data_IF_804468444254
#
_entry.id   IF_804468444254
#
_cell.length_a   1.000
_cell.length_b   1.000
_cell.length_c   1.000
_cell.angle_alpha   90.00
_cell.angle_beta   90.00
_cell.angle_gamma   90.00
#
_symmetry.space_group_name_H-M   'P 1'
#
loop_
_entity.id
_entity.type
_entity.pdbx_description
1 polymer ?
#
# COMPACT_ATOMS: atom_id res chain seq x y z
N UNK A 1 -27.82 11.86 12.42
CA UNK A 1 -28.26 12.27 11.14
C UNK A 1 -27.23 11.94 10.09
N UNK A 2 -26.05 12.40 10.67
CA UNK A 2 -24.96 12.62 9.88
C UNK A 2 -24.46 10.95 9.26
N UNK A 3 -24.25 10.16 10.44
CA UNK A 3 -24.47 9.17 10.18
C UNK A 3 -24.84 7.86 8.92
N UNK A 4 -26.31 8.35 8.50
CA UNK A 4 -27.49 7.64 7.59
C UNK A 4 -26.75 8.23 6.23
N UNK A 5 -26.63 9.79 6.72
CA UNK A 5 -25.95 10.28 5.02
C UNK A 5 -24.65 9.37 4.66
N UNK A 6 -23.87 9.44 5.19
CA UNK A 6 -22.53 9.02 5.11
C UNK A 6 -22.80 7.33 4.36
N UNK A 7 -23.56 6.65 5.09
CA UNK A 7 -23.65 5.48 4.97
C UNK A 7 -24.27 5.46 3.64
N UNK A 8 -25.73 6.15 2.94
CA UNK A 8 -25.71 6.33 2.12
C UNK A 8 -24.89 6.60 0.57
N UNK A 9 -24.22 7.85 0.85
CA UNK A 9 -23.29 8.32 -0.13
C UNK A 9 -21.95 6.99 -0.12
N UNK A 10 -21.72 6.52 0.51
CA UNK A 10 -21.06 5.41 0.66
C UNK A 10 -21.17 4.24 -0.53
N UNK A 11 -23.06 3.56 0.19
CA UNK A 11 -23.15 2.70 -1.29
C UNK A 11 -23.23 3.22 -2.53
N UNK A 12 -23.74 4.31 -2.69
CA UNK A 12 -23.97 5.04 -3.87
C UNK A 12 -22.65 4.96 -4.18
N UNK A 13 -21.50 5.59 -4.11
CA UNK A 13 -19.87 5.36 -4.14
C UNK A 13 -19.60 3.98 -4.97
N UNK A 14 -20.08 2.88 -3.82
CA UNK A 14 -19.44 1.74 -4.72
C UNK A 14 -20.20 1.34 -5.60
N UNK A 15 -21.38 1.93 -5.61
CA UNK A 15 -22.15 0.79 -7.29
C UNK A 15 -21.84 2.00 -7.81
N UNK A 16 -21.23 3.63 -8.15
CA UNK A 16 -20.54 4.19 -9.31
C UNK A 16 -19.23 3.34 -9.71
N UNK A 17 -18.31 3.13 -8.70
CA UNK A 17 -17.08 2.54 -8.89
C UNK A 17 -17.46 1.17 -9.46
N UNK A 18 -17.96 0.16 -9.19
CA UNK A 18 -18.55 -0.95 -10.01
C UNK A 18 -19.04 -0.47 -11.26
N UNK A 19 -19.91 0.49 -11.74
CA UNK A 19 -20.45 0.74 -13.21
C UNK A 19 -19.83 1.57 -13.85
N UNK A 20 -18.52 2.15 -13.44
CA UNK A 20 -17.38 2.50 -14.09
C UNK A 20 -16.67 1.27 -14.35
N UNK A 21 -16.32 0.31 -13.46
CA UNK A 21 -15.55 -0.97 -14.06
C UNK A 21 -16.16 -1.57 -15.44
N UNK A 22 -18.14 -1.87 -15.10
CA UNK A 22 -18.20 -2.37 -16.01
C UNK A 22 -18.66 -1.56 -17.57
N UNK A 23 -18.62 -0.18 -17.21
CA UNK A 23 -18.34 0.45 -18.31
C UNK A 23 -17.39 0.80 -19.42
N UNK A 24 -15.91 0.19 -18.51
CA UNK A 24 -14.77 0.35 -19.01
C UNK A 24 -14.60 -1.36 -19.35
N UNK A 25 -15.23 -2.08 -19.47
CA UNK A 25 -15.44 -3.78 -19.30
C UNK A 25 -15.04 -3.60 -20.85
N UNK A 26 -14.06 -5.16 -21.58
CA UNK A 26 -13.57 -5.13 -22.77
C UNK A 26 -15.19 -5.87 -23.26
N UNK A 27 -15.43 -6.53 -22.62
CA UNK A 27 -16.83 -7.50 -23.09
C UNK A 27 -18.16 -6.63 -22.68
N UNK A 28 -19.18 -5.67 -23.64
CA UNK A 28 -20.19 -5.45 -23.32
C UNK A 28 -20.94 -6.13 -23.16
N UNK A 29 -21.00 -7.00 -21.90
CA UNK A 29 -22.03 -8.22 -21.61
C UNK A 29 -22.63 -7.65 -20.27
N UNK A 30 -23.74 -8.26 -19.48
CA UNK A 30 -24.39 -8.05 -18.19
C UNK A 30 -23.20 -8.89 -17.42
N UNK A 31 -23.08 -7.93 -16.21
CA UNK A 31 -22.50 -7.92 -15.31
C UNK A 31 -22.41 -9.32 -14.56
N UNK A 32 -21.16 -10.08 -14.35
CA UNK A 32 -21.35 -11.12 -13.55
C UNK A 32 -21.98 -11.13 -12.13
N UNK A 33 -23.57 -10.92 -11.58
CA UNK A 33 -23.83 -10.48 -10.71
C UNK A 33 -23.25 -11.28 -9.34
N UNK A 34 -22.86 -12.16 -9.69
CA UNK A 34 -22.44 -13.48 -8.70
C UNK A 34 -21.04 -13.13 -8.38
N UNK A 35 -19.75 -12.70 -9.07
CA UNK A 35 -18.72 -12.04 -9.04
C UNK A 35 -18.91 -10.83 -8.39
N UNK A 36 -19.83 -9.85 -8.35
CA UNK A 36 -19.76 -8.51 -7.64
C UNK A 36 -20.23 -9.43 -6.07
N UNK A 37 -21.08 -9.62 -5.76
CA UNK A 37 -21.78 -10.52 -4.31
C UNK A 37 -21.06 -11.76 -3.78
N UNK A 38 -20.29 -12.36 -4.29
CA UNK A 38 -18.98 -12.81 -4.04
C UNK A 38 -17.92 -12.22 -3.60
N UNK A 39 -17.10 -11.08 -4.19
CA UNK A 39 -16.60 -10.19 -4.15
C UNK A 39 -16.90 -9.05 -3.35
N UNK A 40 -17.79 -8.37 -2.79
CA UNK A 40 -18.56 -7.45 -2.03
C UNK A 40 -18.53 -8.45 -0.60
N UNK A 41 -19.25 -9.71 -0.71
CA UNK A 41 -19.33 -10.55 0.57
C UNK A 41 -17.87 -10.77 1.07
N UNK A 42 -17.10 -11.07 0.23
CA UNK A 42 -15.69 -11.37 0.98
C UNK A 42 -15.02 -10.98 1.74
N UNK A 43 -14.97 -9.31 1.10
CA UNK A 43 -14.19 -8.15 1.61
C UNK A 43 -15.22 -8.07 2.67
N UNK A 44 -16.00 -7.99 3.07
CA UNK A 44 -16.98 -7.58 3.96
C UNK A 44 -16.56 -8.56 4.96
N UNK A 45 -17.00 -10.30 4.79
CA UNK A 45 -16.47 -11.14 6.01
C UNK A 45 -15.04 -10.58 6.33
N UNK A 46 -14.23 -10.65 5.53
CA UNK A 46 -12.69 -10.08 5.74
C UNK A 46 -12.45 -8.88 6.58
N UNK A 47 -13.35 -8.12 6.64
CA UNK A 47 -13.32 -6.68 7.57
C UNK A 47 -13.96 -6.87 8.63
N UNK A 48 -15.06 -7.96 8.86
CA UNK A 48 -15.54 -8.65 10.42
C UNK A 48 -14.86 -9.11 10.69
N UNK A 49 -14.00 -10.35 9.94
CA UNK A 49 -13.07 -10.85 11.21
C UNK A 49 -11.99 -9.65 11.27
N UNK A 50 -11.62 -9.13 10.58
CA UNK A 50 -10.28 -8.37 10.97
C UNK A 50 -10.49 -7.18 12.15
N UNK A 51 -11.73 -6.50 12.41
CA UNK A 51 -12.08 -5.90 13.00
C UNK A 51 -13.17 -5.92 14.39
N UNK A 52 -13.89 -7.67 14.43
CA UNK A 52 -14.79 -7.94 15.28
C UNK A 52 -14.40 -9.23 16.30
N UNK A 53 -13.03 -9.95 15.49
CA UNK A 53 -12.70 -10.94 15.77
C UNK A 53 -11.58 -11.04 17.16
N UNK A 54 -11.97 -11.29 18.38
CA UNK A 54 -10.64 -11.09 19.64
C UNK A 54 -9.31 -11.38 19.16
N UNK A 55 -9.55 -12.84 18.65
CA UNK A 55 -8.09 -13.15 18.37
C UNK A 55 -7.89 -12.93 17.35
N UNK A 56 -8.05 -12.27 16.26
CA UNK A 56 -7.50 -11.37 15.30
C UNK A 56 -7.26 -9.96 15.75
N UNK A 57 -7.89 -9.18 16.96
CA UNK A 57 -7.50 -7.96 17.68
C UNK A 57 -5.77 -8.38 18.10
N UNK A 58 -6.06 -9.58 19.17
CA UNK A 58 -5.10 -10.15 19.96
C UNK A 58 -3.85 -10.02 19.26
N UNK A 59 -4.28 -10.92 17.93
CA UNK A 59 -2.69 -11.32 16.47
C UNK A 59 -2.32 -10.04 16.22
N UNK A 60 -3.08 -8.59 16.19
CA UNK A 60 -3.03 -7.50 15.41
C UNK A 60 -2.02 -6.73 16.22
N UNK A 61 -2.39 -6.62 17.63
CA UNK A 61 -1.81 -6.21 18.69
C UNK A 61 -0.59 -6.48 18.92
N UNK A 62 -0.24 -8.58 18.94
CA UNK A 62 1.30 -9.12 19.07
C UNK A 62 2.10 -8.26 17.48
N UNK A 63 1.29 -8.43 16.60
CA UNK A 63 2.22 -7.67 15.17
C UNK A 63 2.40 -6.21 15.53
N UNK A 64 1.56 -5.56 16.46
CA UNK A 64 1.81 -4.00 16.68
C UNK A 64 3.19 -3.72 17.43
N UNK A 65 2.96 -4.85 19.01
CA UNK A 65 4.29 -5.03 19.67
C UNK A 65 5.60 -5.55 18.61
N UNK A 66 5.53 -6.02 18.16
CA UNK A 66 6.77 -6.52 17.18
C UNK A 66 7.39 -6.13 16.21
N UNK A 67 5.97 -5.23 15.87
CA UNK A 67 6.96 -4.11 15.05
C UNK A 67 7.60 -2.84 15.43
N UNK A 68 6.86 -2.65 16.56
CA UNK A 68 7.79 -1.47 17.75
C UNK A 68 8.87 -2.03 18.00
N UNK A 69 8.81 -3.46 18.73
CA UNK A 69 10.16 -4.00 18.79
C UNK A 69 11.47 -4.15 17.32
N UNK A 70 11.04 -4.06 16.21
CA UNK A 70 11.96 -3.95 15.19
C UNK A 70 11.84 -2.56 15.08
N UNK A 71 11.46 -1.41 15.32
CA UNK A 71 11.21 -0.08 14.80
C UNK A 71 12.69 0.12 15.83
N UNK A 72 12.38 -0.47 17.20
CA UNK A 72 13.36 -0.04 18.27
C UNK A 72 14.87 -0.74 17.99
N UNK A 73 14.92 -1.93 17.82
CA UNK A 73 16.23 -3.26 17.06
C UNK A 73 16.61 -2.07 15.60
N UNK A 74 15.91 -1.56 14.84
CA UNK A 74 16.72 -1.07 13.47
C UNK A 74 17.11 0.31 14.31
N UNK A 75 16.83 1.35 15.16
CA UNK A 75 17.20 2.14 15.62
C UNK A 75 18.15 2.39 16.21
N UNK A 76 18.40 0.35 17.23
CA UNK A 76 19.44 0.76 17.57
C UNK A 76 21.20 0.47 17.21
N UNK A 77 20.81 -0.29 15.53
CA UNK A 77 21.62 -0.15 14.43
C UNK A 77 21.75 1.10 13.85
N UNK A 78 21.33 2.14 13.78
CA UNK A 78 21.03 2.94 13.23
C UNK A 78 22.22 4.42 13.38
N UNK A 79 21.59 4.08 15.08
CA UNK A 79 22.54 5.04 16.22
C UNK A 79 23.91 4.45 16.18
N UNK A 80 24.17 3.14 16.51
CA UNK A 80 25.63 2.61 16.16
C UNK A 80 26.78 3.02 14.69
N UNK A 81 25.79 3.27 13.86
CA UNK A 81 26.56 3.69 12.46
C UNK A 81 26.63 4.87 11.72
N UNK A 82 25.20 5.59 12.44
CA UNK A 82 25.23 6.68 11.97
C UNK A 82 25.19 7.88 13.79
N UNK A 83 25.32 7.61 14.68
CA UNK A 83 25.53 8.40 15.48
C UNK A 83 23.76 8.68 16.33
N UNK A 84 23.95 10.15 16.34
CA UNK A 84 22.70 11.14 16.78
C UNK A 84 21.83 11.19 15.72
N UNK A 85 22.15 11.04 14.41
CA UNK A 85 21.53 11.20 12.95
C UNK A 85 20.53 10.15 13.11
N UNK A 86 21.07 8.69 13.69
CA UNK A 86 20.36 7.10 13.46
C UNK A 86 19.11 7.31 14.49
N UNK A 87 18.69 8.44 15.40
CA UNK A 87 17.52 7.99 16.76
C UNK A 87 17.77 8.91 17.38
N UNK A 88 16.47 9.22 18.20
CA UNK A 88 16.46 10.28 19.48
C UNK A 88 17.76 9.44 20.74
N UNK A 89 18.97 9.91 21.20
CA UNK A 89 20.06 9.49 21.89
C UNK A 89 19.08 9.34 22.89
N UNK A 90 19.07 7.89 23.18
CA UNK A 90 19.16 7.77 24.93
C UNK A 90 20.67 7.62 25.56
N UNK A 91 21.40 7.70 24.95
CA UNK A 91 22.67 7.33 25.61
C UNK A 91 24.00 8.32 24.82
N UNK A 92 23.43 8.81 23.88
CA UNK A 92 24.80 9.49 22.86
C UNK A 92 23.91 11.00 22.71
N UNK A 93 24.83 12.17 23.22
CA UNK A 93 24.23 13.50 23.34
C UNK A 93 24.19 14.53 21.63
N UNK A 94 23.30 14.79 21.93
CA UNK A 94 23.63 16.40 20.52
C UNK A 94 24.63 17.03 20.81
N UNK A 95 25.61 16.83 19.51
CA UNK A 95 26.71 17.38 19.86
C UNK A 95 26.76 19.38 19.89
N UNK A 96 25.37 19.74 19.85
CA UNK A 96 24.58 20.73 19.71
C UNK A 96 23.08 21.10 20.85
N UNK A 97 22.89 22.24 20.97
CA UNK A 97 21.12 22.46 21.77
C UNK A 97 20.57 22.24 20.69
N UNK A 98 19.72 21.20 20.88
CA UNK A 98 18.47 21.66 20.71
C UNK A 98 17.17 22.26 20.85
N UNK A 99 16.73 23.33 19.55
CA UNK A 99 15.63 24.14 20.48
C UNK A 99 14.36 23.58 20.35
N UNK A 100 14.15 22.59 18.68
CA UNK A 100 13.44 21.74 18.37
C UNK A 100 13.24 20.22 18.31
N UNK A 101 12.92 19.64 18.68
CA UNK A 101 13.28 17.66 18.58
C UNK A 101 12.95 17.61 17.38
N UNK A 102 11.37 18.31 17.09
CA UNK A 102 11.10 18.02 15.26
C UNK A 102 12.49 18.27 14.17
N UNK A 103 12.91 19.65 14.56
CA UNK A 103 13.97 19.96 13.59
C UNK A 103 15.24 18.67 13.37
N UNK A 104 15.42 17.45 14.47
CA UNK A 104 16.39 16.58 14.15
C UNK A 104 16.06 15.10 13.74
N UNK A 105 14.65 15.21 12.63
CA UNK A 105 14.35 14.27 12.35
C UNK A 105 14.76 14.17 10.98
N UNK A 106 15.82 13.23 10.87
CA UNK A 106 16.49 12.70 9.62
C UNK A 106 16.15 11.88 8.71
N UNK A 107 14.93 11.72 7.73
CA UNK A 107 14.80 10.38 7.12
C UNK A 107 15.34 9.47 7.02
N UNK A 108 16.04 9.36 5.96
CA UNK A 108 17.17 8.99 5.45
C UNK A 108 18.05 8.00 6.40
N UNK A 109 18.18 8.57 7.75
CA UNK A 109 18.88 7.58 8.59
C UNK A 109 18.05 6.98 9.91
N UNK A 110 16.93 7.67 10.04
CA UNK A 110 16.10 7.18 11.08
C UNK A 110 15.11 6.26 10.24
N UNK A 111 13.79 6.31 8.98
CA UNK A 111 13.00 5.97 9.25
C UNK A 111 13.39 4.43 7.25
N UNK A 112 14.44 5.34 6.64
CA UNK A 112 14.62 4.21 5.22
C UNK A 112 14.99 3.23 5.98
N UNK A 113 16.58 3.26 6.92
CA UNK A 113 16.75 1.69 7.26
C UNK A 113 16.01 0.99 7.32
N UNK A 114 14.62 1.03 8.40
CA UNK A 114 13.70 0.04 8.72
C UNK A 114 13.45 -0.30 6.83
N UNK A 115 13.70 -0.46 6.10
CA UNK A 115 12.94 -0.85 4.82
C UNK A 115 14.20 -1.77 4.43
N UNK A 116 15.62 -1.73 5.32
CA UNK A 116 16.55 -2.75 5.12
C UNK A 116 16.55 -3.47 6.01
N UNK A 117 16.40 -3.85 7.15
CA UNK A 117 15.54 -4.65 8.47
C UNK A 117 14.92 -5.48 8.08
N UNK A 118 13.90 -4.73 7.17
CA UNK A 118 12.62 -6.02 7.07
C UNK A 118 12.63 -6.49 6.04
N UNK A 119 13.28 -5.75 4.90
CA UNK A 119 13.73 -7.06 3.70
C UNK A 119 14.32 -8.15 4.44
N UNK A 120 15.41 -8.09 5.29
CA UNK A 120 15.98 -9.03 5.55
C UNK A 120 15.35 -10.27 6.92
N UNK A 121 14.19 -9.32 7.54
CA UNK A 121 13.52 -10.52 8.31
C UNK A 121 12.96 -10.85 7.60
N UNK A 122 11.56 -10.48 6.11
CA UNK A 122 11.12 -10.94 5.25
C UNK A 122 11.79 -12.41 4.77
N UNK A 123 13.13 -11.91 4.07
CA UNK A 123 13.92 -13.26 3.53
C UNK A 123 13.91 -14.41 4.77
N UNK A 124 14.24 -13.85 6.08
CA UNK A 124 14.14 -15.22 7.03
C UNK A 124 12.58 -15.78 6.90
N UNK A 125 11.59 -14.99 7.15
CA UNK A 125 10.43 -15.98 7.47
C UNK A 125 10.09 -16.66 5.86
N UNK A 126 10.51 -15.79 4.82
CA UNK A 126 10.87 -17.16 3.44
C UNK A 126 11.18 -18.25 3.79
N UNK A 127 12.67 -18.09 4.43
CA UNK A 127 13.58 -19.24 4.65
C UNK A 127 13.21 -20.01 5.46
N UNK A 128 12.41 -20.10 6.46
CA UNK A 128 11.81 -20.33 7.53
C UNK A 128 10.19 -20.86 7.04
N UNK A 129 10.14 -21.22 5.23
CA UNK A 129 8.73 -21.31 4.78
C UNK A 129 7.50 -20.68 5.68
N UNK A 130 7.40 -19.78 6.51
CA UNK A 130 6.27 -18.75 7.20
C UNK A 130 5.94 -18.18 6.59
N UNK A 131 6.20 -18.02 5.34
CA UNK A 131 5.45 -16.47 4.40
C UNK A 131 4.54 -17.62 3.52
N UNK A 132 5.61 -18.70 2.77
CA UNK A 132 4.81 -19.85 1.74
C UNK A 132 3.52 -20.43 2.46
N UNK A 133 3.61 -20.85 3.45
CA UNK A 133 2.44 -21.50 4.58
C UNK A 133 1.31 -20.55 4.73
N UNK A 134 1.72 -19.23 5.10
CA UNK A 134 0.76 -18.19 4.99
C UNK A 134 -0.04 -17.30 3.51
N UNK A 135 0.89 -18.08 2.47
CA UNK A 135 0.41 -17.37 1.49
C UNK A 135 -0.62 -18.54 0.33
N UNK A 136 -0.61 -19.88 0.95
CA UNK A 136 -0.64 -21.09 0.38
C UNK A 136 -2.67 -20.89 1.02
N UNK A 137 -2.79 -20.47 2.33
CA UNK A 137 -3.86 -20.61 2.71
C UNK A 137 -4.57 -19.76 2.40
N UNK A 138 -4.09 -18.33 1.76
CA UNK A 138 -4.92 -17.18 1.66
C UNK A 138 -5.54 -17.31 0.08
N UNK A 139 -4.34 -18.10 -0.51
CA UNK A 139 -4.54 -18.95 -1.70
C UNK A 139 -5.84 -19.98 -2.02
N UNK A 140 -5.72 -20.75 -1.32
CA UNK A 140 -7.14 -21.46 -1.28
C UNK A 140 -8.59 -20.98 -1.11
N UNK A 141 -8.18 -19.87 0.42
CA UNK A 141 -9.28 -19.22 -0.04
C UNK A 141 -9.58 -18.15 -1.37
N UNK A 142 -9.01 -17.43 -2.02
CA UNK A 142 -9.01 -17.13 -2.97
C UNK A 142 -9.51 -17.78 -4.16
N UNK A 143 -8.97 -18.91 -3.95
CA UNK A 143 -9.11 -20.02 -4.83
C UNK A 143 -10.84 -20.56 -5.29
N UNK A 144 -11.21 -20.90 -3.73
CA UNK A 144 -12.41 -21.30 -3.37
C UNK A 144 -13.38 -20.23 -3.81
N UNK A 145 -13.45 -19.26 -3.06
CA UNK A 145 -13.91 -18.36 -3.22
C UNK A 145 -14.58 -17.94 -4.49
N UNK A 146 -13.36 -16.77 -5.28
CA UNK A 146 -13.44 -16.33 -6.46
C UNK A 146 -12.95 -17.16 -7.57
N UNK A 147 -12.79 -18.12 -7.49
CA UNK A 147 -12.62 -19.40 -8.68
C UNK A 147 -11.45 -18.69 -9.34
N UNK A 148 -10.20 -17.83 -9.03
CA UNK A 148 -9.13 -17.69 -9.36
C UNK A 148 -8.07 -18.99 -9.86
N UNK A 149 -7.24 -18.91 -10.88
CA UNK A 149 -6.82 -20.24 -11.52
C UNK A 149 -5.21 -20.34 -10.17
N UNK A 150 -4.98 -21.55 -9.88
CA UNK A 150 -4.00 -21.50 -9.10
C UNK A 150 -2.82 -20.81 -8.72
N UNK A 151 -1.63 -20.46 -9.93
CA UNK A 151 -1.00 -19.21 -9.99
C UNK A 151 -1.59 -17.99 -10.10
N UNK A 152 -2.70 -17.75 -10.10
CA UNK A 152 -3.14 -16.24 -9.98
C UNK A 152 -3.22 -16.18 -8.56
N UNK A 153 -4.26 -17.61 -7.45
CA UNK A 153 -4.39 -17.25 -6.39
C UNK A 153 -3.30 -16.97 -5.70
N UNK A 154 -2.15 -17.62 -5.82
CA UNK A 154 -0.47 -17.60 -5.05
C UNK A 154 -0.32 -16.38 -5.34
N UNK A 155 -0.19 -15.65 -6.34
CA UNK A 155 0.50 -14.48 -6.89
C UNK A 155 -0.26 -13.39 -6.04
N UNK A 156 -1.54 -13.27 -6.30
CA UNK A 156 -2.59 -12.36 -5.82
C UNK A 156 -2.49 -12.57 -4.28
N UNK A 157 -2.61 -13.79 -3.14
CA UNK A 157 -2.35 -13.81 -1.86
C UNK A 157 -0.53 -13.34 -1.56
N UNK A 158 -0.13 -14.11 -2.28
CA UNK A 158 1.52 -13.38 -1.89
C UNK A 158 1.29 -11.75 -2.14
N UNK A 159 1.04 -10.73 -3.29
CA UNK A 159 0.90 -9.85 -3.26
C UNK A 159 0.44 -8.54 -1.26
N UNK A 160 -0.20 -9.41 -0.54
CA UNK A 160 -0.39 -9.22 0.49
C UNK A 160 0.74 -9.14 1.99
N UNK A 161 1.80 -9.47 1.63
CA UNK A 161 2.99 -9.39 2.29
C UNK A 161 4.18 -9.22 1.42
N UNK A 162 3.76 -9.16 0.45
CA UNK A 162 5.46 -9.18 -1.01
C UNK A 162 4.94 -7.59 -1.87
N UNK A 163 6.01 -7.53 -2.55
CA UNK A 163 5.80 -6.04 -3.51
C UNK A 163 5.26 -6.78 -4.76
N UNK A 164 4.47 -5.91 -5.31
CA UNK A 164 4.08 -5.55 -6.82
C UNK A 164 4.86 -6.60 -7.87
N UNK A 165 6.07 -7.18 -7.41
CA UNK A 165 7.18 -7.36 -8.61
C UNK A 165 7.52 -8.48 -8.49
N UNK A 166 7.69 -8.44 -6.90
CA UNK A 166 8.14 -9.53 -5.92
C UNK A 166 6.76 -11.22 -5.90
N UNK A 167 5.64 -10.37 -6.10
CA UNK A 167 5.09 -11.49 -5.61
C UNK A 167 4.44 -12.54 -7.38
N UNK A 168 4.65 -11.89 -8.29
CA UNK A 168 4.63 -12.49 -9.75
C UNK A 168 5.79 -13.43 -9.63
N UNK A 169 6.82 -13.51 -9.26
CA UNK A 169 8.13 -14.00 -9.15
C UNK A 169 7.95 -15.39 -8.79
N UNK A 170 6.80 -15.43 -7.71
CA UNK A 170 6.19 -16.67 -7.17
C UNK A 170 5.91 -17.61 -8.04
N UNK A 171 5.27 -17.22 -9.16
CA UNK A 171 4.74 -17.75 -9.98
C UNK A 171 5.64 -18.12 -11.72
N UNK A 172 6.76 -18.04 -11.82
CA UNK A 172 7.85 -17.25 -13.08
C UNK A 172 7.11 -18.75 -13.92
N UNK A 173 7.30 -19.44 -13.50
CA UNK A 173 7.29 -20.52 -14.76
C UNK A 173 5.77 -20.76 -15.43
N UNK A 174 4.57 -20.21 -14.55
CA UNK A 174 3.81 -20.11 -15.69
C UNK A 174 3.30 -18.78 -16.40
N UNK A 175 4.34 -17.71 -15.65
CA UNK A 175 3.82 -16.60 -16.50
C UNK A 175 3.38 -16.43 -17.77
N UNK A 176 4.21 -17.15 -18.94
CA UNK A 176 3.98 -17.23 -20.38
C UNK A 176 2.35 -18.10 -20.34
N UNK A 177 1.67 -19.15 -19.25
CA UNK A 177 0.88 -19.70 -19.73
C UNK A 177 -0.70 -18.67 -19.36
N UNK A 178 -0.44 -17.40 -18.46
CA UNK A 178 -1.21 -16.82 -18.09
C UNK A 178 -2.48 -16.14 -19.09
N UNK A 179 -3.51 -16.35 -19.26
CA UNK A 179 -4.19 -15.52 -19.88
C UNK A 179 -4.11 -14.00 -19.70
N UNK A 180 -4.90 -13.01 -20.28
CA UNK A 180 -4.92 -11.51 -20.68
C UNK A 180 -5.29 -11.56 -19.42
N UNK A 181 -6.50 -12.05 -19.21
CA UNK A 181 -7.96 -11.75 -18.34
C UNK A 181 -6.80 -11.80 -16.23
N UNK A 182 -5.95 -13.31 -16.27
CA UNK A 182 -5.07 -13.62 -14.94
C UNK A 182 -3.96 -12.51 -14.83
N UNK A 183 -3.56 -12.31 -15.74
CA UNK A 183 -1.95 -11.10 -16.22
C UNK A 183 -2.84 -10.16 -15.56
N UNK A 184 -4.11 -9.17 -16.05
CA UNK A 184 -4.63 -7.94 -15.38
C UNK A 184 -5.23 -8.75 -13.91
N UNK A 185 -5.53 -9.28 -13.22
CA UNK A 185 -5.57 -9.73 -12.01
C UNK A 185 -4.12 -9.51 -11.33
N UNK A 186 -3.74 -10.28 -12.06
CA UNK A 186 -1.95 -10.15 -10.96
C UNK A 186 -1.04 -8.57 -11.08
N UNK A 187 -1.47 -7.94 -12.26
CA UNK A 187 -1.26 -6.84 -12.09
C UNK A 187 -2.15 -5.64 -11.33
N UNK A 188 -3.45 -5.87 -11.33
CA UNK A 188 -4.63 -5.26 -10.24
C UNK A 188 -4.02 -5.10 -9.01
N UNK A 189 -3.60 -6.76 -8.83
CA UNK A 189 -3.65 -6.90 -7.32
C UNK A 189 -2.80 -6.36 -6.43
N UNK A 190 -1.22 -5.92 -7.54
CA UNK A 190 0.27 -5.76 -6.94
C UNK A 190 -0.03 -4.25 -6.62
N UNK A 191 -0.99 -3.48 -7.69
CA UNK A 191 -0.81 -2.03 -7.55
C UNK A 191 -2.26 -1.74 -6.52
N UNK A 192 -3.04 -2.58 -5.68
CA UNK A 192 -4.18 -2.49 -4.79
C UNK A 192 -3.36 -2.41 -3.65
N UNK A 193 -2.60 -3.22 -3.59
CA UNK A 193 -1.81 -3.27 -2.13
C UNK A 193 -0.41 -3.08 -1.82
N UNK A 194 -0.16 -3.32 -0.56
CA UNK A 194 1.03 -3.08 0.30
C UNK A 194 2.29 -4.09 -0.12
N UNK A 195 3.84 -3.92 -0.24
CA UNK A 195 4.57 -4.80 0.27
C UNK A 195 4.52 -4.82 1.58
N UNK A 196 4.72 -5.50 2.42
CA UNK A 196 4.83 -6.19 3.82
C UNK A 196 6.11 -4.94 4.48
N UNK A 197 7.40 -4.87 3.65
CA UNK A 197 8.19 -3.83 4.19
C UNK A 197 7.83 -2.79 3.99
N UNK A 198 7.23 -2.13 3.72
CA UNK A 198 6.65 -0.24 3.51
C UNK A 198 5.50 -0.30 4.15
N UNK A 199 4.53 -1.29 4.51
CA UNK A 199 3.52 -1.30 5.61
C UNK A 199 3.66 -0.65 6.59
N UNK A 200 5.27 -1.68 7.02
CA UNK A 200 5.47 -0.67 8.56
C UNK A 200 5.85 0.53 8.77
N UNK A 201 6.67 0.87 7.40
CA UNK A 201 6.56 2.45 7.19
C UNK A 201 5.43 3.25 7.20
N UNK A 202 4.69 2.78 6.95
CA UNK A 202 3.95 3.86 6.54
C UNK A 202 2.81 3.66 8.34
N UNK A 203 2.82 2.62 8.64
CA UNK A 203 2.41 2.79 10.43
C UNK A 203 3.00 3.25 11.41
N UNK A 204 4.20 3.53 11.04
CA UNK A 204 5.17 4.26 12.54
C UNK A 204 5.06 6.56 11.57
N UNK A 205 4.78 6.46 10.64
CA UNK A 205 4.32 7.60 9.82
C UNK A 205 3.01 7.99 10.46
N UNK A 206 1.98 6.72 10.33
CA UNK A 206 0.77 7.21 11.07
C UNK A 206 0.41 7.34 12.66
N UNK A 207 1.19 6.84 12.85
CA UNK A 207 1.38 6.29 14.79
C UNK A 207 0.78 7.42 15.49
N UNK A 208 0.64 8.76 15.55
CA UNK A 208 0.61 9.71 15.85
C UNK A 208 -0.78 10.65 15.76
N UNK A 209 -1.18 9.71 14.45
CA UNK A 209 -2.56 10.19 13.51
C UNK A 209 -3.96 9.12 13.55
N UNK A 210 -3.48 8.05 13.86
CA UNK A 210 -4.41 6.82 14.20
C UNK A 210 -4.28 5.61 14.37
N UNK A 211 -4.85 5.32 15.39
CA UNK A 211 -4.75 4.56 16.55
C UNK A 211 -4.53 2.95 16.17
N UNK A 212 -3.64 2.32 16.15
CA UNK A 212 -3.66 0.66 15.45
C UNK A 212 -3.34 1.02 14.08
N UNK A 213 -2.36 2.21 13.63
CA UNK A 213 -1.94 2.11 12.29
C UNK A 213 -1.78 1.00 11.42
N UNK A 214 -0.72 -0.14 12.20
CA UNK A 214 -0.56 -1.14 11.16
C UNK A 214 -2.00 -1.87 10.60
N UNK A 215 -2.32 -2.46 12.08
CA UNK A 215 -4.21 -2.88 11.80
C UNK A 215 -5.07 -2.38 10.79
N UNK A 216 -4.93 -1.41 10.63
CA UNK A 216 -5.70 -1.06 9.39
C UNK A 216 -5.14 -0.96 7.86
N UNK A 217 -3.93 -0.78 7.68
CA UNK A 217 -3.14 -0.76 6.88
C UNK A 217 -3.31 -2.33 6.37
N UNK A 218 -2.66 -3.37 7.09
CA UNK A 218 -3.15 -4.87 7.17
C UNK A 218 -4.30 -4.95 6.42
N UNK A 219 -5.26 -4.37 7.22
CA UNK A 219 -6.73 -4.95 6.83
C UNK A 219 -6.93 -4.46 5.06
N UNK A 220 -6.92 -2.97 5.23
CA UNK A 220 -6.30 -2.78 3.86
C UNK A 220 -6.32 -2.87 2.37
N UNK A 221 -4.66 -3.87 2.63
CA UNK A 221 -4.11 -4.56 1.96
C UNK A 221 -4.87 -6.35 1.55
N UNK A 222 -5.54 -6.91 2.79
CA UNK A 222 -5.97 -8.26 2.63
C UNK A 222 -7.41 -8.11 2.12
N UNK A 223 -8.11 -6.45 1.95
CA UNK A 223 -9.22 -6.80 1.61
C UNK A 223 -9.32 -5.58 -0.03
N UNK A 224 -8.34 -5.26 -0.05
CA UNK A 224 -8.22 -4.97 -1.76
C UNK A 224 -7.95 -6.05 -2.32
N UNK A 225 -7.27 -7.01 -1.67
CA UNK A 225 -6.90 -8.49 -2.85
C UNK A 225 -8.27 -9.01 -3.82
N UNK A 226 -9.49 -8.95 -2.75
CA UNK A 226 -10.87 -9.88 -3.21
C UNK A 226 -11.37 -8.49 -4.32
N UNK A 227 -10.70 -7.25 -3.87
CA UNK A 227 -11.95 -5.78 -4.60
C UNK A 227 -11.21 -5.98 -5.88
N UNK A 228 -9.56 -6.34 -5.73
CA UNK A 228 -8.99 -5.93 -7.01
C UNK A 228 -9.36 -7.30 -8.56
N UNK A 229 -9.21 -8.30 -7.72
CA UNK A 229 -9.74 -9.79 -8.21
C UNK A 229 -11.38 -9.34 -8.99
N UNK A 230 -11.99 -8.92 -7.98
CA UNK A 230 -13.72 -8.86 -8.59
C UNK A 230 -13.71 -7.68 -9.62
N UNK A 231 -12.68 -6.52 -9.27
CA UNK A 231 -12.66 -5.57 -10.21
C UNK A 231 -11.99 -5.13 -11.76
N UNK A 232 -11.13 -6.44 -11.66
CA UNK A 232 -10.27 -6.67 -12.36
C UNK A 232 -11.30 -7.79 -13.76
N UNK A 233 -12.12 -9.19 -12.95
CA UNK A 233 -12.32 -10.06 -14.20
C UNK A 233 -14.10 -8.98 -14.84
N UNK A 234 -14.30 -7.85 -13.95
CA UNK A 234 -15.27 -6.73 -14.40
C UNK A 234 -15.11 -6.54 -15.68
N UNK A 235 -13.64 -5.82 -15.70
CA UNK A 235 -12.74 -5.24 -16.67
C UNK A 235 -12.35 -5.98 -18.06
N UNK A 236 -11.46 -7.05 -17.16
CA UNK A 236 -11.43 -7.91 -18.22
C UNK A 236 -11.86 -9.76 -18.38
N UNK A 237 -13.08 -10.10 -18.49
CA UNK A 237 -13.82 -11.04 -18.54
C UNK A 237 -12.85 -12.20 -19.32
N UNK A 238 -12.68 -13.56 -18.18
CA UNK A 238 -11.68 -14.54 -18.89
C UNK A 238 -12.35 -15.66 -18.02
N UNK A 239 -12.80 -16.85 -18.53
CA UNK A 239 -13.11 -18.06 -17.80
C UNK A 239 -11.80 -19.13 -17.63
N UNK A 240 -10.49 -18.71 -18.27
CA UNK A 240 -9.23 -19.40 -18.54
C UNK A 240 -8.73 -19.35 -17.08
N UNK A 241 -8.06 -21.16 -16.32
CA UNK A 241 -7.49 -20.87 -14.75
C UNK A 241 -6.55 -21.39 -15.76
N UNK A 242 -5.03 -20.64 -14.69
CA UNK A 242 -3.89 -21.73 -14.85
C UNK A 242 -3.59 -22.31 -13.60
N UNK A 243 -3.61 -23.66 -14.10
CA UNK A 243 -4.09 -24.98 -13.44
C UNK A 243 -2.99 -25.24 -11.94
N UNK A 244 -1.82 -25.00 -11.59
CA UNK A 244 -0.83 -24.84 -10.87
C UNK A 244 -0.52 -24.11 -9.41
N UNK A 245 -0.73 -24.46 -8.22
CA UNK A 245 -0.81 -23.71 -7.03
C UNK A 245 1.14 -24.05 -6.53
N UNK A 246 1.75 -24.34 -7.53
CA UNK A 246 3.35 -24.02 -6.98
C UNK A 246 3.98 -22.90 -6.44
N UNK A 247 4.33 -23.08 -5.78
CA UNK A 247 4.96 -21.64 -5.39
C UNK A 247 6.30 -21.75 -5.98
N UNK A 248 7.36 -21.35 -6.60
CA UNK A 248 8.43 -20.76 -6.89
C UNK A 248 8.83 -20.32 -5.96
N UNK A 249 10.24 -20.56 -5.70
CA UNK A 249 11.05 -19.71 -4.60
C UNK A 249 11.98 -18.56 -5.39
N UNK A 250 11.42 -17.51 -4.60
CA UNK A 250 11.73 -16.09 -5.34
C UNK A 250 13.41 -15.57 -5.52
N UNK A 251 14.29 -16.58 -4.57
CA UNK A 251 15.00 -16.02 -4.70
C UNK A 251 16.06 -17.44 -3.62
N UNK A 252 16.67 -18.54 -4.21
CA UNK A 252 17.42 -19.34 -3.64
C UNK A 252 18.84 -18.99 -2.44
N UNK A 253 18.50 -18.47 -1.80
CA UNK A 253 19.40 -18.96 -0.29
C UNK A 253 19.59 -20.44 -0.12
N UNK A 254 21.62 -20.64 0.50
CA UNK A 254 21.87 -21.49 0.46
C UNK A 254 21.61 -21.77 1.82
N UNK A 255 21.58 -21.07 2.96
CA UNK A 255 21.84 -20.83 4.58
C UNK A 255 21.12 -20.01 4.82
N UNK A 256 21.09 -19.62 6.24
CA UNK A 256 20.79 -18.21 7.06
C UNK A 256 21.68 -17.22 6.48
N UNK A 257 22.90 -17.45 6.95
CA UNK A 257 23.43 -16.33 6.59
C UNK A 257 23.93 -15.77 5.19
N UNK A 258 23.65 -16.42 4.30
CA UNK A 258 23.59 -16.41 2.67
C UNK A 258 22.05 -15.61 2.88
N UNK A 259 21.13 -15.68 3.66
CA UNK A 259 19.66 -14.89 2.83
C UNK A 259 19.79 -13.96 3.87
N UNK A 260 20.99 -13.56 5.00
CA UNK A 260 20.74 -12.28 5.76
C UNK A 260 21.74 -11.68 4.78
N UNK A 261 23.11 -11.97 4.53
CA UNK A 261 24.00 -10.90 3.15
C UNK A 261 23.48 -10.36 1.88
N UNK A 262 23.19 -11.74 1.24
CA UNK A 262 21.96 -11.07 0.27
C UNK A 262 20.71 -10.28 -0.05
N UNK A 263 19.80 -10.68 1.13
CA UNK A 263 18.83 -9.61 1.59
C UNK A 263 19.25 -8.16 2.08
N UNK A 264 20.16 -8.01 2.47
CA UNK A 264 20.82 -6.80 2.83
C UNK A 264 21.37 -6.50 1.61
N UNK A 265 21.67 -7.06 0.83
CA UNK A 265 22.24 -6.11 -0.42
C UNK A 265 21.12 -5.94 -1.25
N UNK A 266 20.22 -6.08 -1.05
CA UNK A 266 18.36 -6.12 -1.78
C UNK A 266 18.01 -5.21 -1.52
N UNK A 267 17.71 -5.28 0.27
CA UNK A 267 17.31 -4.47 1.39
C UNK A 267 18.24 -2.51 0.84
N UNK A 268 19.51 -2.62 0.90
CA UNK A 268 20.40 -1.51 0.45
C UNK A 268 19.68 -0.83 -0.78
N UNK A 269 20.00 -1.81 -2.04
CA UNK A 269 18.99 -1.35 -3.23
C UNK A 269 17.48 -0.27 -3.37
N UNK A 270 16.84 -1.49 -2.57
CA UNK A 270 15.47 -0.27 -2.27
C UNK A 270 15.56 0.52 -1.41
N UNK A 271 16.08 0.88 -0.50
CA UNK A 271 16.15 1.96 0.59
C UNK A 271 16.82 3.05 -0.49
N UNK A 272 17.82 2.59 -1.46
CA UNK A 272 18.38 4.04 -2.09
C UNK A 272 17.38 3.99 -3.09
N UNK A 273 17.07 3.74 -3.72
CA UNK A 273 15.84 4.19 -5.05
C UNK A 273 14.82 4.84 -4.11
N UNK A 274 14.22 4.15 -3.02
CA UNK A 274 13.01 4.99 -2.16
C UNK A 274 13.10 6.57 -2.21
N UNK A 275 14.86 6.30 -0.96
CA UNK A 275 15.43 8.06 -1.02
C UNK A 275 15.78 8.75 -2.36
N UNK A 276 16.24 8.25 -3.51
CA UNK A 276 16.48 8.74 -4.79
C UNK A 276 15.11 9.01 -5.63
N UNK A 277 13.86 8.13 -5.41
CA UNK A 277 12.68 8.57 -6.08
C UNK A 277 12.08 10.00 -4.98
N UNK A 278 11.90 9.98 -3.77
CA UNK A 278 11.81 10.89 -3.16
C UNK A 278 12.64 12.34 -3.31
N UNK A 279 13.40 12.00 -3.55
CA UNK A 279 14.57 13.77 -3.67
C UNK A 279 13.85 13.85 -5.12
N UNK A 280 13.79 13.10 -6.05
CA UNK A 280 13.29 13.64 -7.67
C UNK A 280 11.82 13.81 -7.33
N UNK A 281 10.86 13.27 -6.73
CA UNK A 281 9.29 13.41 -7.30
C UNK A 281 9.40 14.71 -6.38
N UNK A 282 9.69 15.22 -5.10
CA UNK A 282 9.36 16.10 -4.21
C UNK A 282 9.78 17.00 -5.03
N UNK A 283 11.64 17.55 -5.87
CA UNK A 283 11.85 17.94 -6.67
C UNK A 283 11.42 18.61 -7.91
N UNK A 284 10.48 17.58 -8.73
CA UNK A 284 9.92 18.07 -9.45
C UNK A 284 8.08 19.00 -9.22
N UNK A 285 7.87 18.18 -8.19
CA UNK A 285 6.81 19.28 -7.21
C UNK A 285 6.45 20.54 -6.94
N UNK A 286 7.97 20.70 -6.62
CA UNK A 286 8.43 21.96 -6.39
C UNK A 286 8.78 22.98 -7.49
N UNK A 287 9.56 22.35 -8.63
CA UNK A 287 9.41 22.73 -9.77
C UNK A 287 8.37 23.37 -10.36
N UNK A 288 7.09 22.02 -10.39
CA UNK A 288 5.67 22.52 -11.05
C UNK A 288 5.18 23.82 -10.17
N UNK A 289 5.10 23.52 -8.78
CA UNK A 289 4.48 24.81 -8.28
C UNK A 289 5.07 25.94 -8.44
N UNK A 290 6.62 25.87 -8.28
CA UNK A 290 7.08 27.16 -8.92
C UNK A 290 6.94 27.82 -10.50
N UNK A 291 6.51 26.80 -11.08
CA UNK A 291 5.86 27.49 -12.52
C UNK A 291 4.45 27.56 -12.45
N UNK A 292 3.77 27.33 -11.46
CA UNK A 292 2.21 27.98 -10.63
C UNK A 292 1.86 29.02 -10.18
N UNK A 293 3.38 29.07 -9.33
CA UNK A 293 3.48 30.59 -8.96
C UNK A 293 3.77 31.60 -9.73
N UNK A 294 3.68 31.35 -11.21
CA UNK A 294 3.37 32.95 -12.17
C UNK A 294 2.07 33.00 -12.53
N UNK A 295 1.06 32.29 -12.16
CA UNK A 295 -0.38 32.58 -12.22
C UNK A 295 -0.79 33.16 -11.21
N UNK A 296 -1.91 34.05 -11.03
CA UNK A 296 -2.54 35.09 -10.71
C UNK A 296 -3.17 33.73 -9.51
N UNK A 297 -3.06 34.58 -8.28
CA UNK A 297 -3.72 33.43 -7.12
C UNK A 297 -5.39 33.60 -7.54
N UNK A 298 -6.02 32.49 -6.77
CA UNK A 298 -6.88 32.64 -6.50
C UNK A 298 -7.88 32.70 -5.45
N UNK A 299 -8.68 33.59 -5.31
CA UNK A 299 -9.02 33.49 -3.91
C UNK A 299 -8.03 33.35 -2.76
N UNK A 300 -7.05 34.40 -3.42
CA UNK A 300 -6.05 35.18 -2.39
C UNK A 300 -4.99 33.68 -2.11
N UNK A 301 -5.21 32.83 -2.83
CA UNK A 301 -3.82 31.35 -2.36
C UNK A 301 -3.19 31.21 -3.33
N UNK A 302 -2.36 30.78 -3.78
CA UNK A 302 -1.73 30.28 -4.74
C UNK A 302 -1.93 29.17 -5.20
N UNK A 303 -1.80 29.04 -6.55
CA UNK A 303 -2.53 27.59 -7.52
C UNK A 303 -1.02 26.60 -7.07
N UNK A 304 -1.58 25.54 -6.43
CA UNK A 304 -0.62 24.45 -6.44
C UNK A 304 -0.62 23.52 -7.35
N UNK A 305 -0.22 22.47 -7.34
CA UNK A 305 -0.20 21.48 -8.35
C UNK A 305 -1.19 20.25 -7.15
N UNK A 306 -1.19 20.49 -5.87
CA UNK A 306 -2.17 19.93 -4.75
C UNK A 306 -3.46 20.24 -5.02
N UNK A 307 -3.56 21.66 -4.88
CA UNK A 307 -4.83 21.77 -5.37
C UNK A 307 -5.45 21.92 -6.29
N UNK A 308 -4.33 21.92 -7.74
CA UNK A 308 -5.61 21.54 -8.35
C UNK A 308 -5.77 19.93 -8.57
N UNK A 309 -4.82 18.50 -8.34
CA UNK A 309 -5.43 17.54 -8.15
C UNK A 309 -6.43 17.46 -6.52
N UNK A 310 -6.62 18.08 -6.25
CA UNK A 310 -7.50 18.06 -4.51
C UNK A 310 -9.04 18.22 -5.77
N UNK A 311 -9.26 19.28 -6.60
CA UNK A 311 -10.38 19.77 -7.39
C UNK A 311 -10.77 18.63 -8.06
N UNK A 312 -9.55 17.97 -8.69
CA UNK A 312 -10.11 16.85 -10.01
C UNK A 312 -10.55 15.80 -8.87
N UNK A 313 -9.45 15.15 -7.56
CA UNK A 313 -9.80 14.18 -6.95
C UNK A 313 -11.41 14.10 -6.13
N UNK A 314 -11.47 15.47 -5.78
CA UNK A 314 -12.90 15.67 -5.03
C UNK A 314 -13.81 15.33 -4.82
N UNK A 315 -14.49 14.70 -6.36
CA UNK A 315 -15.85 13.80 -6.28
C UNK A 315 -15.21 12.41 -5.90
N UNK A 316 -13.97 11.89 -6.55
CA UNK A 316 -13.64 10.67 -6.17
C UNK A 316 -14.03 10.10 -4.52
N UNK A 317 -12.81 11.42 -3.64
CA UNK A 317 -13.24 10.74 -2.73
C UNK A 317 -14.52 11.30 -1.81
N UNK A 318 -15.28 12.39 -2.28
CA UNK A 318 -16.39 12.05 -2.20
C UNK A 318 -17.46 10.99 -1.99
N UNK A 319 -17.05 10.34 -3.37
CA UNK A 319 -17.56 8.93 -3.38
C UNK A 319 -17.39 8.01 -2.65
N UNK A 320 -15.94 7.86 -1.87
CA UNK A 320 -15.67 6.91 -0.80
C UNK A 320 -15.87 7.47 0.20
N UNK A 321 -16.82 8.40 0.74
CA UNK A 321 -17.76 8.76 1.87
C UNK A 321 -17.08 9.68 2.83
N UNK A 322 -15.97 10.44 2.12
CA UNK A 322 -16.05 11.78 2.81
C UNK A 322 -16.53 13.19 2.26
N UNK A 323 -16.95 13.57 3.55
CA UNK A 323 -17.68 15.01 3.32
C UNK A 323 -17.25 16.43 2.40
N UNK A 324 -17.64 16.47 1.92
CA UNK A 324 -17.60 17.52 0.81
C UNK A 324 -16.66 18.79 1.39
N UNK A 325 -17.16 19.08 2.34
CA UNK A 325 -16.24 20.47 3.09
C UNK A 325 -14.93 19.95 3.38
N UNK A 326 -14.37 18.37 3.00
CA UNK A 326 -13.01 17.89 3.60
C UNK A 326 -12.23 17.53 1.98
N UNK A 327 -13.27 17.36 1.12
CA UNK A 327 -12.93 16.72 -0.42
C UNK A 327 -11.60 17.41 -0.81
N UNK A 328 -11.53 19.26 -0.94
CA UNK A 328 -10.42 19.51 -1.07
C UNK A 328 -9.27 18.82 -0.68
N UNK A 329 -8.84 18.73 0.64
CA UNK A 329 -7.90 17.84 1.40
C UNK A 329 -7.54 16.69 1.09
N UNK A 330 -8.31 15.74 0.97
CA UNK A 330 -8.85 14.70 0.94
C UNK A 330 -8.53 14.21 -0.72
N UNK A 331 -8.74 14.93 -1.60
CA UNK A 331 -8.50 15.03 -2.96
C UNK A 331 -7.34 15.33 -3.25
N UNK A 332 -6.57 16.09 -2.47
CA UNK A 332 -5.08 16.17 -3.02
C UNK A 332 -4.22 15.19 -2.41
N UNK A 333 -4.33 14.56 -1.10
CA UNK A 333 -3.70 13.17 -0.87
C UNK A 333 -3.97 12.57 -2.04
N UNK A 334 -4.85 12.16 -2.49
CA UNK A 334 -5.28 11.17 -3.77
C UNK A 334 -4.19 11.65 -4.82
N UNK A 335 -4.54 12.84 -5.54
CA UNK A 335 -3.86 13.24 -6.21
C UNK A 335 -2.08 13.25 -6.13
N UNK A 336 -1.58 13.88 -5.09
CA UNK A 336 -0.36 13.44 -4.50
C UNK A 336 -0.15 11.51 -4.46
N UNK A 337 -0.85 11.19 -4.07
CA UNK A 337 -0.95 9.45 -4.66
C UNK A 337 -1.19 8.59 -5.85
N UNK A 338 -1.52 9.41 -6.24
CA UNK A 338 -1.41 8.77 -7.57
C UNK A 338 -0.30 9.60 -8.91
N UNK A 339 0.16 10.84 -8.91
CA UNK A 339 0.88 11.24 -9.52
C UNK A 339 2.45 10.90 -9.02
N UNK A 340 2.65 11.16 -8.09
CA UNK A 340 3.51 10.51 -7.42
C UNK A 340 3.93 9.34 -6.03
N UNK A 341 3.26 9.13 -5.07
CA UNK A 341 3.23 7.99 -4.27
C UNK A 341 2.79 8.05 -3.33
N UNK A 342 2.54 6.48 -2.71
CA UNK A 342 1.52 6.93 -1.24
C UNK A 342 2.17 7.19 -0.31
N UNK A 343 3.69 7.11 -0.35
CA UNK A 343 4.56 7.14 0.43
C UNK A 343 4.18 8.91 0.98
N UNK A 344 4.51 9.70 0.07
CA UNK A 344 4.35 10.92 -0.53
C UNK A 344 3.36 11.31 0.65
N UNK A 345 2.03 10.88 -0.04
CA UNK A 345 0.78 10.67 0.25
C UNK A 345 0.90 10.94 1.76
N UNK A 346 0.98 9.59 2.46
CA UNK A 346 0.84 8.89 3.67
C UNK A 346 1.91 10.17 4.47
N UNK A 347 2.83 10.99 4.09
CA UNK A 347 3.57 11.65 4.96
C UNK A 347 2.92 13.07 4.83
N UNK A 348 2.44 13.68 3.94
CA UNK A 348 1.39 14.22 3.61
C UNK A 348 -0.08 14.47 4.49
N UNK A 349 -0.64 13.06 4.89
CA UNK A 349 -1.82 12.46 5.37
C UNK A 349 -1.38 12.94 7.37
N UNK A 350 -0.14 12.62 7.08
CA UNK A 350 0.21 13.04 8.88
C UNK A 350 0.63 14.88 9.19
N UNK A 351 0.73 15.21 8.40
CA UNK A 351 0.86 16.82 8.17
C UNK A 351 -0.07 17.34 8.07
N UNK A 352 -1.39 16.76 7.69
CA UNK A 352 -2.74 17.54 7.86
C UNK A 352 -3.00 18.04 8.97
N UNK A 353 -3.62 19.55 9.11
CA UNK A 353 -3.97 20.48 10.28
C UNK A 353 -4.76 19.71 11.17
N UNK A 354 -4.66 19.48 12.50
CA UNK A 354 -5.67 19.29 13.49
C UNK A 354 -6.86 20.06 12.68
N UNK A 355 -7.70 19.23 12.53
CA UNK A 355 -9.30 20.13 12.36
C UNK A 355 -9.81 19.96 10.57
N UNK A 356 -8.82 20.03 9.72
CA UNK A 356 -8.69 19.83 8.31
C UNK A 356 -9.90 18.56 7.66
N UNK A 357 -9.07 17.49 8.89
CA UNK A 357 -9.57 15.41 7.98
C UNK A 357 -10.44 15.66 9.62
N UNK A 358 -12.03 14.81 9.57
CA UNK A 358 -12.36 14.08 10.58
C UNK A 358 -11.55 12.91 11.21
N UNK A 359 -11.47 11.98 12.07
CA UNK A 359 -11.15 10.73 12.29
C UNK A 359 -11.43 9.75 11.19
N UNK A 360 -13.00 9.76 10.71
CA UNK A 360 -13.56 9.06 9.72
C UNK A 360 -12.80 9.31 8.73
N UNK A 361 -12.76 10.52 8.23
CA UNK A 361 -11.76 10.84 6.67
C UNK A 361 -10.52 10.09 7.24
N UNK A 362 -9.57 10.45 7.99
CA UNK A 362 -8.46 10.13 7.70
C UNK A 362 -8.18 8.46 7.91
N UNK A 363 -8.94 7.95 8.69
CA UNK A 363 -9.14 6.29 8.04
C UNK A 363 -9.51 6.11 6.76
N UNK A 364 -10.87 6.75 6.07
CA UNK A 364 -11.04 6.51 5.04
C UNK A 364 -9.72 6.39 3.68
N UNK A 365 -9.20 7.58 4.18
CA UNK A 365 -7.70 8.18 3.54
C UNK A 365 -6.77 6.87 3.67
N UNK A 366 -6.57 6.98 4.56
CA UNK A 366 -5.32 5.37 5.26
C UNK A 366 -5.93 4.55 4.07
N UNK A 367 -7.05 3.74 4.20
CA UNK A 367 -7.92 3.02 3.19
C UNK A 367 -7.40 3.20 1.73
N UNK A 368 -8.29 4.27 1.59
CA UNK A 368 -8.03 4.69 -0.19
C UNK A 368 -6.21 4.71 -0.44
N UNK A 369 -5.16 5.26 0.28
CA UNK A 369 -4.02 5.36 -0.02
C UNK A 369 -3.11 4.28 -0.19
N UNK A 370 -3.48 3.36 0.33
CA UNK A 370 -2.86 1.57 0.82
C UNK A 370 -3.04 1.05 -0.57
N UNK A 371 -2.23 1.50 -1.26
CA UNK A 371 -1.78 0.58 -2.53
C UNK A 371 -0.85 1.45 -3.46
N UNK A 372 -0.12 0.57 -4.34
CA UNK A 372 1.06 1.12 -5.51
C UNK A 372 0.13 1.65 -6.35
N UNK A 373 -1.03 2.41 -6.72
CA UNK A 373 -1.64 2.57 -7.33
C UNK A 373 -1.47 4.06 -8.24
N UNK A 374 0.32 4.65 -8.81
CA UNK A 374 0.66 5.79 -8.95
C UNK A 374 1.43 4.94 -10.45
N UNK A 375 1.20 6.15 -11.26
CA UNK A 375 2.05 6.10 -12.24
C UNK A 375 3.63 5.84 -12.31
N UNK A 376 4.15 5.89 -11.24
CA UNK A 376 6.07 5.22 -11.48
C UNK A 376 5.57 3.67 -11.28
N UNK A 377 5.10 3.63 -10.14
CA UNK A 377 4.64 1.87 -9.70
C UNK A 377 4.36 1.13 -10.92
N UNK A 378 3.50 2.01 -11.25
CA UNK A 378 2.59 0.99 -13.29
C UNK A 378 4.31 0.50 -14.07
N UNK A 379 4.86 1.80 -13.91
CA UNK A 379 6.15 1.53 -14.79
C UNK A 379 7.33 0.36 -14.52
N UNK A 380 7.20 0.80 -13.22
CA UNK A 380 8.13 -0.40 -12.44
C UNK A 380 7.60 -1.65 -12.71
N UNK A 381 6.39 -1.85 -12.39
CA UNK A 381 5.59 -3.23 -12.49
C UNK A 381 5.71 -3.55 -13.98
N UNK A 382 5.33 -2.86 -15.19
CA UNK A 382 5.40 -3.34 -16.53
C UNK A 382 6.91 -3.77 -16.90
N UNK A 383 7.64 -2.97 -16.02
CA UNK A 383 8.81 -3.51 -16.67
C UNK A 383 9.79 -4.65 -15.75
N UNK A 384 9.35 -4.93 -14.56
CA UNK A 384 9.80 -5.76 -14.26
C UNK A 384 8.81 -7.14 -14.44
N UNK A 385 7.45 -7.17 -14.93
CA UNK A 385 6.73 -8.21 -15.94
C UNK A 385 7.35 -8.39 -17.20
N UNK A 386 7.70 -7.50 -18.47
CA UNK A 386 8.36 -7.24 -19.10
C UNK A 386 9.22 -8.31 -18.81
N UNK A 387 10.34 -8.39 -17.77
CA UNK A 387 11.81 -8.74 -18.05
C UNK A 387 11.49 -10.52 -17.09
N UNK A 388 10.42 -10.78 -17.10
CA UNK A 388 10.25 -12.15 -16.39
C UNK A 388 9.86 -13.03 -17.67
#
# INVERSE_FOLDING_TARGET
>A
MQSVTGQIQAIFGLMIFISIACALSERRAWPNWRLIFVGLGLQLIVALIMFKLPIVQTVLAWLNKGVNAIASATEAGTQFVFGYLGGEPANIPYPFTVEDPGATFVLAFRVLPLILFFTVLSAILWHYRVLPVVIRGFSYVLRRTLGVGGAVGVSTAGNIFLGMVESPLLIRPFMSQLSRSELFIVMSCGMATVAGSVMILYSIILQNVLDDALGHILTASVISVPAAIMIARLMIPGDESTGSDEITDPVKYTNLLDTITGSTADGIRLMVNVGAMLIVLIALVALVNSILSLLPDIGGSPITLEWLLGIIFAPVVWLMGVPWSECLTAGSLMGIKTVLNELIAFFALADVEPGELSKKSVLIMTYALCGFANFGSLGIMIGGLGGM
#
